data_IF_960644488953
#
_entry.id   IF_960644488953
#
_cell.length_a   1.000
_cell.length_b   1.000
_cell.length_c   1.000
_cell.angle_alpha   90.00
_cell.angle_beta   90.00
_cell.angle_gamma   90.00
#
_symmetry.space_group_name_H-M   'P 1'
#
loop_
_entity.id
_entity.type
_entity.pdbx_description
1 polymer ?
#
# COMPACT_ATOMS: atom_id res chain seq x y z
N UNK A 1 -1.34 10.63 -6.51
CA UNK A 1 -0.11 10.03 -6.45
C UNK A 1 0.82 9.52 -7.53
N UNK A 2 1.81 9.85 -7.51
CA UNK A 2 2.50 9.31 -8.70
C UNK A 2 3.54 8.01 -8.07
N UNK A 3 3.70 6.58 -8.60
CA UNK A 3 4.85 5.95 -8.12
C UNK A 3 5.24 5.35 -9.21
N UNK A 4 7.02 5.19 -9.63
CA UNK A 4 7.72 5.08 -10.43
C UNK A 4 8.88 3.50 -9.73
N UNK A 5 8.39 2.91 -10.81
CA UNK A 5 9.52 1.53 -10.08
C UNK A 5 10.26 1.36 -11.07
N UNK A 6 11.48 0.96 -10.28
CA UNK A 6 13.25 0.64 -11.26
C UNK A 6 13.70 -0.75 -11.07
N UNK A 7 14.10 -1.15 -12.03
CA UNK A 7 15.08 -2.52 -12.07
C UNK A 7 14.14 -3.86 -12.31
N UNK A 8 14.34 -4.46 -10.42
CA UNK A 8 13.25 -5.16 -10.31
C UNK A 8 12.09 -5.50 -9.70
N UNK A 9 11.65 -4.18 -9.31
CA UNK A 9 10.63 -3.76 -8.62
C UNK A 9 9.45 -3.16 -9.83
N UNK A 10 10.05 -2.91 -11.20
CA UNK A 10 9.00 -2.60 -12.43
C UNK A 10 8.71 -3.70 -12.96
N UNK A 11 10.17 -4.61 -12.89
CA UNK A 11 9.58 -5.85 -13.50
C UNK A 11 8.58 -7.04 -12.68
N UNK A 12 8.95 -6.70 -11.15
CA UNK A 12 7.77 -7.54 -10.02
C UNK A 12 6.36 -6.64 -10.48
N UNK A 13 6.29 -5.00 -10.57
CA UNK A 13 4.69 -4.32 -10.53
C UNK A 13 4.10 -4.62 -12.10
N UNK A 14 5.23 -5.34 -13.30
CA UNK A 14 4.68 -5.30 -14.32
C UNK A 14 4.46 -3.98 -14.56
N UNK A 15 4.85 -2.82 -14.47
CA UNK A 15 4.73 -1.08 -14.77
C UNK A 15 5.99 -0.48 -14.46
N UNK A 16 6.46 0.32 -14.93
CA UNK A 16 7.74 1.26 -14.74
C UNK A 16 7.13 2.57 -13.83
N UNK A 17 5.98 2.75 -14.13
CA UNK A 17 5.35 3.88 -13.63
C UNK A 17 3.16 3.51 -13.32
N UNK A 18 2.81 4.17 -12.42
CA UNK A 18 1.27 4.16 -12.05
C UNK A 18 1.25 5.67 -11.37
N UNK A 19 -0.34 5.89 -11.73
CA UNK A 19 -0.82 7.16 -10.93
C UNK A 19 -2.07 5.93 -9.32
N UNK A 20 -2.03 6.18 -8.33
CA UNK A 20 -2.46 5.67 -6.99
C UNK A 20 -3.34 6.98 -6.65
N UNK A 21 -4.74 6.62 -6.55
CA UNK A 21 -5.54 7.47 -5.90
C UNK A 21 -5.75 7.20 -4.19
N UNK A 22 -5.10 8.24 -3.38
CA UNK A 22 -5.00 8.05 -1.70
C UNK A 22 -6.51 7.19 -1.37
N UNK A 23 -7.31 7.93 -1.75
CA UNK A 23 -8.48 7.19 -1.63
C UNK A 23 -9.17 5.87 -1.71
N UNK A 24 -8.17 5.57 -2.53
CA UNK A 24 -8.81 3.99 -3.17
C UNK A 24 -7.65 3.10 -1.86
N UNK A 25 -6.67 3.56 -0.91
CA UNK A 25 -5.82 3.01 -0.16
C UNK A 25 -6.46 2.87 1.05
N UNK A 26 -7.14 4.74 1.21
CA UNK A 26 -7.87 4.66 2.37
C UNK A 26 -9.14 3.38 2.13
N UNK A 27 -10.26 3.37 1.26
CA UNK A 27 -10.81 2.34 0.88
C UNK A 27 -10.42 1.43 1.63
N UNK A 28 -9.72 0.60 0.90
CA UNK A 28 -8.81 -0.84 1.23
C UNK A 28 -8.61 -0.72 3.02
N UNK A 29 -8.28 0.21 3.53
CA UNK A 29 -7.85 0.25 4.80
C UNK A 29 -9.48 0.15 5.86
N UNK A 30 -10.24 0.66 5.04
CA UNK A 30 -11.21 0.53 5.96
C UNK A 30 -12.36 -0.79 5.77
N UNK A 31 -11.91 -1.50 4.56
CA UNK A 31 -12.65 -2.70 4.29
C UNK A 31 -11.30 -3.88 5.18
N UNK A 32 -10.70 -3.43 5.00
CA UNK A 32 -9.96 -4.49 5.86
C UNK A 32 -9.89 -4.67 7.82
N UNK A 33 -10.38 -2.92 7.62
CA UNK A 33 -10.38 -2.88 9.58
C UNK A 33 -11.48 -3.41 10.25
N UNK A 34 -13.14 -3.73 9.40
CA UNK A 34 -14.03 -4.29 9.47
C UNK A 34 -14.14 -5.53 10.15
N UNK A 35 -12.85 -6.39 10.26
CA UNK A 35 -12.55 -8.04 10.44
C UNK A 35 -12.61 -8.02 12.20
N UNK A 36 -12.94 -7.44 13.05
CA UNK A 36 -12.71 -7.36 14.35
C UNK A 36 -14.01 -6.68 15.10
N UNK A 37 -14.86 -7.60 14.59
CA UNK A 37 -16.48 -7.43 15.41
C UNK A 37 -17.00 -8.81 15.67
N UNK A 38 -16.48 -9.46 16.15
CA UNK A 38 -16.75 -10.61 17.13
C UNK A 38 -17.84 -10.21 18.32
N UNK A 39 -18.82 -9.98 18.05
CA UNK A 39 -20.07 -9.42 19.08
C UNK A 39 -19.99 -9.40 20.44
N UNK A 40 -20.14 -8.46 21.21
CA UNK A 40 -20.57 -8.67 22.86
C UNK A 40 -22.30 -9.86 22.78
N UNK A 41 -21.61 -10.60 23.08
CA UNK A 41 -22.88 -11.49 23.81
C UNK A 41 -23.80 -10.38 24.73
N UNK A 42 -24.94 -10.14 24.24
CA UNK A 42 -26.07 -9.36 25.42
C UNK A 42 -26.35 -10.58 26.07
N UNK A 43 -25.94 -9.79 27.73
CA UNK A 43 -26.85 -10.25 28.83
C UNK A 43 -27.47 -9.19 29.32
N UNK A 44 -28.94 -9.19 28.74
CA UNK A 44 -30.10 -8.10 28.89
C UNK A 44 -30.33 -7.70 30.80
N UNK A 45 -29.86 -6.77 30.81
CA UNK A 45 -30.93 -5.49 32.03
C UNK A 45 -30.75 -4.08 32.04
N UNK A 46 -31.77 -3.46 32.16
CA UNK A 46 -32.30 -2.48 33.26
C UNK A 46 -31.30 -1.31 32.81
N UNK A 47 -32.58 -0.38 32.42
CA UNK A 47 -33.21 0.89 33.08
C UNK A 47 -32.33 2.32 33.13
N UNK A 48 -32.44 3.31 32.14
CA UNK A 48 -32.88 4.71 32.97
C UNK A 48 -32.63 5.99 32.28
N UNK A 49 -32.88 7.03 32.12
CA UNK A 49 -32.75 8.27 32.33
C UNK A 49 -32.14 9.23 30.76
N UNK A 50 -32.57 10.38 30.89
CA UNK A 50 -32.57 11.02 29.79
C UNK A 50 -31.51 12.27 29.18
N UNK A 51 -31.71 12.78 28.22
CA UNK A 51 -30.90 13.65 27.63
C UNK A 51 -30.27 14.69 27.96
N UNK A 52 -28.89 14.93 27.23
CA UNK A 52 -27.93 16.50 27.66
C UNK A 52 -27.64 16.34 26.09
N UNK A 53 -27.66 17.35 25.73
CA UNK A 53 -27.45 17.92 24.72
C UNK A 53 -25.63 18.14 24.24
N UNK A 54 -24.94 17.83 23.19
CA UNK A 54 -23.73 18.09 23.06
C UNK A 54 -23.78 18.50 21.67
N UNK A 55 -23.69 19.55 21.12
CA UNK A 55 -23.17 19.99 19.86
C UNK A 55 -21.62 19.09 19.28
N UNK A 56 -21.77 17.93 18.76
CA UNK A 56 -20.49 17.92 17.70
C UNK A 56 -20.91 18.09 16.46
N UNK A 57 -21.14 19.41 16.23
CA UNK A 57 -20.06 19.38 14.77
C UNK A 57 -18.89 18.79 14.83
N UNK A 58 -18.63 17.78 14.68
CA UNK A 58 -17.09 17.13 14.33
C UNK A 58 -17.47 17.34 12.53
N UNK A 59 -17.21 18.58 11.88
CA UNK A 59 -17.29 18.60 10.50
C UNK A 59 -15.77 17.91 11.01
N UNK A 60 -15.91 16.40 10.33
CA UNK A 60 -14.63 15.71 10.72
C UNK A 60 -14.06 15.72 8.83
N UNK A 61 -13.20 17.13 8.95
CA UNK A 61 -12.36 17.06 8.04
C UNK A 61 -11.33 15.56 8.40
N UNK A 62 -12.08 14.60 7.96
CA UNK A 62 -11.37 13.46 7.67
C UNK A 62 -10.34 13.39 6.11
N UNK A 63 -9.23 13.98 6.08
CA UNK A 63 -8.69 13.84 5.36
C UNK A 63 -7.52 12.76 6.26
N UNK A 64 -8.38 11.64 5.79
CA UNK A 64 -7.39 10.41 6.58
C UNK A 64 -6.19 10.22 5.53
N UNK A 65 -5.22 10.44 6.35
CA UNK A 65 -3.55 10.75 6.15
C UNK A 65 -2.97 8.93 5.69
N UNK A 66 -3.00 8.97 4.61
CA UNK A 66 -2.20 7.42 4.33
C UNK A 66 -0.52 7.71 4.42
N UNK A 67 -0.46 6.49 4.99
CA UNK A 67 0.94 6.77 5.17
C UNK A 67 1.61 5.70 3.91
N UNK A 68 3.07 6.29 4.40
CA UNK A 68 3.79 5.25 3.60
C UNK A 68 3.43 3.88 3.42
N UNK A 69 3.71 3.12 4.92
CA UNK A 69 3.50 2.17 5.54
C UNK A 69 2.37 1.49 4.41
N UNK A 70 1.46 2.30 5.02
CA UNK A 70 -0.38 1.46 4.47
C UNK A 70 -0.42 1.48 2.50
N UNK A 71 0.45 2.19 2.06
CA UNK A 71 0.85 2.52 0.73
C UNK A 71 1.47 0.94 0.46
N UNK A 72 2.68 0.69 0.86
CA UNK A 72 3.59 -0.09 0.66
C UNK A 72 2.22 -1.74 0.85
N UNK A 73 1.83 -1.72 2.01
CA UNK A 73 0.82 -2.75 2.42
C UNK A 73 -0.19 -2.93 1.16
N UNK A 74 -1.21 -1.75 0.55
CA UNK A 74 -2.27 -1.82 -0.46
C UNK A 74 -1.29 -2.37 -1.81
N UNK A 75 -0.08 -1.76 -2.19
CA UNK A 75 0.66 -2.17 -3.04
C UNK A 75 0.93 -3.80 -2.68
N UNK A 76 1.16 -4.33 -1.68
CA UNK A 76 1.42 -5.89 -1.59
C UNK A 76 0.29 -7.06 -1.45
N UNK A 77 -0.93 -5.92 -1.18
CA UNK A 77 -1.73 -6.80 -1.24
C UNK A 77 -2.56 -6.83 -2.37
N UNK A 78 -2.53 -5.86 -3.25
CA UNK A 78 -3.65 -5.87 -4.35
C UNK A 78 -2.53 -5.84 -6.00
N UNK A 79 -1.05 -5.75 -5.62
CA UNK A 79 -0.25 -5.97 -6.62
C UNK A 79 0.44 -7.23 -7.27
N UNK A 80 0.73 -7.51 -8.32
CA UNK A 80 1.30 -8.96 -8.56
C UNK A 80 1.99 -9.57 -7.43
N UNK A 81 1.58 -11.12 -7.65
CA UNK A 81 1.97 -12.18 -6.90
C UNK A 81 3.29 -12.19 -7.39
N UNK A 82 4.31 -13.60 -6.80
CA UNK A 82 5.13 -14.04 -7.41
C UNK A 82 4.94 -14.47 -9.02
N UNK A 83 5.31 -14.43 -10.17
CA UNK A 83 4.92 -15.36 -11.38
C UNK A 83 6.48 -15.59 -12.02
N UNK A 84 5.94 -16.99 -12.17
CA UNK A 84 7.46 -17.35 -13.70
C UNK A 84 6.41 -16.57 -15.56
N UNK A 85 7.95 -15.83 -15.45
CA UNK A 85 7.72 -15.24 -17.20
C UNK A 85 8.62 -16.18 -17.85
N UNK A 86 7.90 -16.87 -18.82
CA UNK A 86 8.86 -17.34 -20.11
C UNK A 86 9.76 -15.95 -20.87
N UNK A 87 10.73 -15.89 -20.74
CA UNK A 87 11.39 -14.94 -21.99
C UNK A 87 12.17 -15.73 -22.32
N UNK A 88 12.89 -15.27 -23.89
CA UNK A 88 13.95 -15.95 -24.74
C UNK A 88 14.96 -15.36 -24.16
N UNK A 89 15.75 -16.37 -23.69
CA UNK A 89 17.47 -16.42 -23.41
C UNK A 89 18.31 -16.15 -24.23
N UNK A 90 19.25 -15.74 -24.10
CA UNK A 90 20.38 -15.37 -25.44
C UNK A 90 20.52 -16.21 -26.47
N UNK A 91 20.68 -17.47 -26.00
CA UNK A 91 20.41 -18.60 -27.46
C UNK A 91 19.06 -18.92 -28.20
N UNK A 92 18.21 -17.65 -27.87
CA UNK A 92 16.88 -18.43 -28.64
C UNK A 92 16.26 -19.18 -27.99
N UNK A 93 16.20 -19.90 -26.91
CA UNK A 93 15.87 -20.89 -26.13
C UNK A 93 14.95 -20.12 -25.11
N UNK A 94 13.21 -20.22 -25.01
CA UNK A 94 12.94 -20.19 -23.95
C UNK A 94 13.26 -20.66 -22.43
N UNK A 95 13.41 -19.28 -21.72
CA UNK A 95 13.85 -19.74 -20.23
C UNK A 95 12.75 -18.73 -19.38
N UNK A 96 12.68 -19.78 -18.00
CA UNK A 96 11.28 -19.34 -17.33
C UNK A 96 12.37 -18.88 -16.48
N UNK A 97 11.87 -16.93 -16.15
CA UNK A 97 12.16 -16.28 -15.19
C UNK A 97 11.69 -16.06 -14.15
N UNK A 98 12.18 -16.86 -12.83
CA UNK A 98 11.48 -16.50 -11.93
C UNK A 98 11.46 -15.24 -11.31
N UNK A 99 10.27 -14.48 -11.02
CA UNK A 99 10.04 -12.67 -11.02
C UNK A 99 9.40 -12.95 -9.41
N UNK A 100 10.38 -11.94 -8.49
CA UNK A 100 9.94 -12.14 -7.09
C UNK A 100 8.50 -11.64 -6.75
N UNK A 101 7.97 -11.77 -6.01
CA UNK A 101 6.71 -11.22 -4.95
C UNK A 101 6.94 -9.22 -5.04
N UNK A 102 6.02 -8.93 -5.55
CA UNK A 102 6.22 -7.01 -5.40
C UNK A 102 6.35 -6.63 -3.67
N UNK A 103 5.53 -7.69 -3.35
CA UNK A 103 6.20 -7.54 -1.64
C UNK A 103 7.27 -8.03 -1.19
N UNK A 104 7.98 -8.60 -1.44
CA UNK A 104 9.32 -9.51 -1.40
C UNK A 104 10.61 -8.27 -1.96
N UNK A 105 9.94 -7.39 -3.26
CA UNK A 105 10.99 -6.77 -3.76
C UNK A 105 10.58 -5.48 -2.44
N UNK A 106 9.55 -4.90 -2.47
CA UNK A 106 9.45 -4.12 -1.74
C UNK A 106 10.32 -3.43 -0.13
N UNK A 107 10.32 -5.08 0.53
CA UNK A 107 10.81 -5.14 1.70
C UNK A 107 12.19 -4.90 1.78
N UNK A 108 13.28 -5.23 0.33
CA UNK A 108 14.45 -5.02 0.36
C UNK A 108 14.34 -3.77 -0.39
N UNK A 109 13.53 -2.93 -0.96
CA UNK A 109 14.04 -1.20 -1.22
C UNK A 109 14.07 -0.09 -0.37
N UNK A 110 14.93 0.99 -1.13
CA UNK A 110 14.74 2.05 -0.46
C UNK A 110 13.82 2.73 -1.49
N UNK A 111 13.07 3.91 -0.73
CA UNK A 111 12.19 4.99 -1.09
C UNK A 111 12.67 6.36 -1.32
N UNK A 112 12.06 6.73 -2.10
CA UNK A 112 12.40 8.52 -2.28
C UNK A 112 10.92 9.02 -2.14
N UNK A 113 10.88 9.92 -1.70
CA UNK A 113 9.57 10.90 -1.79
C UNK A 113 10.10 12.30 -2.36
N UNK A 114 9.98 12.74 -3.81
CA UNK A 114 9.95 13.92 -4.28
C UNK A 114 11.52 13.68 -4.16
N UNK A 115 11.94 12.37 -4.74
CA UNK A 115 13.47 12.62 -4.66
C UNK A 115 14.67 12.75 -3.50
N UNK A 116 13.65 12.77 -2.14
CA UNK A 116 14.23 12.83 -0.90
C UNK A 116 14.16 11.33 -0.19
N UNK A 117 15.18 10.66 0.24
CA UNK A 117 15.72 9.24 0.37
C UNK A 117 14.39 9.65 1.70
N UNK A 118 13.32 8.48 2.23
CA UNK A 118 12.74 7.85 3.06
C UNK A 118 12.63 7.02 3.45
N UNK A 119 12.99 6.66 5.44
CA UNK A 119 12.33 5.21 5.48
C UNK A 119 11.85 5.21 6.47
N UNK A 120 10.98 6.35 7.05
CA UNK A 120 9.69 6.22 8.16
C UNK A 120 8.88 5.73 7.36
N UNK A 121 8.22 4.26 7.93
CA UNK A 121 6.89 3.87 7.39
C UNK A 121 5.31 5.33 8.00
N UNK A 122 5.68 5.97 8.82
CA UNK A 122 4.43 6.69 9.55
C UNK A 122 4.61 8.00 8.57
N UNK A 123 5.57 8.29 7.50
CA UNK A 123 5.35 9.44 6.92
C UNK A 123 4.01 9.62 6.29
N UNK A 124 3.43 10.61 6.10
CA UNK A 124 2.10 11.02 5.93
C UNK A 124 2.64 11.27 4.00
N UNK A 125 1.57 10.39 3.41
CA UNK A 125 1.91 10.91 1.59
C UNK A 125 0.69 12.06 1.54
N UNK A 126 0.86 12.51 0.18
CA UNK A 126 0.10 13.52 -0.58
C UNK A 126 -0.65 13.36 -2.09
N UNK A 127 -1.07 13.44 -2.60
CA UNK A 127 -1.80 13.25 -3.96
C UNK A 127 -0.90 13.98 -4.98
N UNK A 128 -0.32 14.75 -4.30
CA UNK A 128 1.11 15.47 -5.70
C UNK A 128 2.35 14.74 -5.33
N UNK A 129 3.02 13.79 -4.36
CA UNK A 129 3.88 13.53 -4.10
C UNK A 129 4.56 11.98 -5.09
N UNK A 130 5.89 11.95 -5.02
CA UNK A 130 6.38 11.37 -6.14
C UNK A 130 6.71 10.07 -5.46
N UNK A 131 6.52 8.88 -5.40
CA UNK A 131 7.23 7.79 -4.57
C UNK A 131 8.67 6.97 -5.61
N UNK A 132 9.47 6.81 -5.44
CA UNK A 132 10.33 6.03 -6.20
C UNK A 132 10.91 4.79 -5.64
N UNK A 133 10.71 3.93 -6.26
CA UNK A 133 10.67 2.51 -5.62
C UNK A 133 12.54 1.92 -5.80
N UNK A 134 13.34 1.78 -5.16
CA UNK A 134 14.85 1.41 -5.67
C UNK A 134 14.51 0.31 -5.06
N UNK A 135 14.89 -0.62 -5.39
CA UNK A 135 15.40 -1.66 -5.43
C UNK A 135 16.57 -1.96 -5.22
N UNK A 136 17.47 -3.01 -4.15
CA UNK A 136 19.28 -3.07 -3.87
C UNK A 136 19.65 -3.08 -5.76
N UNK A 137 20.72 -2.43 -5.85
CA UNK A 137 21.16 -2.40 -7.04
C UNK A 137 21.99 -4.35 -7.00
N UNK A 138 21.25 -5.15 -7.82
CA UNK A 138 21.73 -6.12 -7.72
C UNK A 138 22.77 -5.75 -9.23
N UNK A 139 24.43 -5.13 -8.83
CA UNK A 139 25.14 -5.14 -9.57
C UNK A 139 24.95 -6.17 -11.29
N UNK A 140 24.86 -5.48 -11.91
CA UNK A 140 24.91 -6.56 -13.50
C UNK A 140 26.53 -6.63 -13.90
#
# INVERSE_FOLDING_TARGET
>A
MRIRYFASAAVAAGTKEEFIDLAAIEESNLNNSGTSTRAPSADDSSLGGPIHGGTATETASTHSSVTLGELLDYLSAHRAPETVKETVGSDGQPVLQRIPSLARVLGQSSFLINGKNERSRDRVLKESDMVDILPPFAGG
#
